data_IF_816400906073
#
_entry.id   IF_816400906073
#
_cell.length_a   1.000
_cell.length_b   1.000
_cell.length_c   1.000
_cell.angle_alpha   90.00
_cell.angle_beta   90.00
_cell.angle_gamma   90.00
#
_symmetry.space_group_name_H-M   'P 1'
#
loop_
_entity.id
_entity.type
_entity.pdbx_description
1 polymer ?
#
# COMPACT_ATOMS: atom_id res chain seq x y z
N UNK A 1 7.37 2.94 30.43
CA UNK A 1 8.35 2.64 28.98
C UNK A 1 7.85 2.66 27.98
N UNK A 2 7.74 3.32 26.85
CA UNK A 2 7.39 3.08 25.46
C UNK A 2 7.76 2.00 24.59
N UNK A 3 7.02 0.82 24.39
CA UNK A 3 7.62 -0.16 24.04
C UNK A 3 8.53 0.57 22.55
N UNK A 4 9.80 -0.11 22.20
CA UNK A 4 9.93 -0.12 20.99
C UNK A 4 9.17 -0.03 20.25
N UNK A 5 8.95 0.03 18.83
CA UNK A 5 8.23 -0.36 17.54
C UNK A 5 9.44 -0.71 17.12
N UNK A 6 9.78 -2.28 16.98
CA UNK A 6 11.12 -3.11 16.03
C UNK A 6 10.17 -3.11 14.83
N UNK A 7 11.09 -1.42 14.09
CA UNK A 7 10.65 -1.84 12.81
C UNK A 7 11.81 -3.01 12.40
N UNK A 8 11.02 -3.79 11.92
CA UNK A 8 11.38 -4.88 11.21
C UNK A 8 11.11 -4.35 9.71
N UNK A 9 11.92 -5.60 8.63
CA UNK A 9 11.81 -4.61 7.74
C UNK A 9 10.39 -5.25 6.62
N UNK A 10 9.75 -4.05 6.56
CA UNK A 10 8.06 -3.76 6.32
C UNK A 10 8.04 -4.84 5.29
N UNK A 11 6.78 -5.56 4.75
CA UNK A 11 6.24 -6.66 3.50
C UNK A 11 5.95 -5.45 2.73
N UNK A 12 6.66 -6.19 1.74
CA UNK A 12 5.96 -5.09 0.31
C UNK A 12 4.93 -6.12 -0.11
N UNK A 13 4.06 -5.11 -0.27
CA UNK A 13 2.70 -5.55 -0.88
C UNK A 13 1.77 -4.39 -1.96
N UNK A 14 1.35 -4.89 -3.34
CA UNK A 14 1.02 -4.34 -4.17
C UNK A 14 -0.61 -3.78 -4.09
N UNK A 15 -0.81 -2.55 -3.87
CA UNK A 15 -2.18 -1.42 -3.90
C UNK A 15 -2.85 -1.33 -5.56
N UNK A 16 -3.88 -1.02 -6.03
CA UNK A 16 -4.28 -1.02 -7.19
C UNK A 16 -5.86 -0.75 -6.54
N UNK A 17 -5.96 0.07 -7.93
CA UNK A 17 -7.12 0.58 -8.30
C UNK A 17 -8.42 -0.07 -7.75
N UNK A 18 -9.42 -0.35 -7.75
CA UNK A 18 -10.37 -1.61 -7.86
C UNK A 18 -11.44 -1.20 -9.12
N UNK A 19 -11.65 -0.34 -9.46
CA UNK A 19 -12.22 0.07 -10.58
C UNK A 19 -12.71 2.03 -10.94
N UNK A 20 -11.81 2.34 -10.05
CA UNK A 20 -11.71 4.56 -10.26
C UNK A 20 -10.20 4.57 -10.20
N UNK A 21 -10.17 4.68 -11.42
CA UNK A 21 -8.63 5.85 -11.82
C UNK A 21 -8.11 6.72 -11.36
N UNK A 22 -8.81 7.15 -10.11
CA UNK A 22 -8.77 8.35 -8.97
C UNK A 22 -8.64 7.66 -7.61
N UNK A 23 -9.04 6.58 -7.80
CA UNK A 23 -9.40 6.39 -6.58
C UNK A 23 -8.08 5.90 -5.63
N UNK A 24 -6.72 5.44 -6.35
CA UNK A 24 -5.63 5.64 -5.78
C UNK A 24 -4.30 6.98 -5.82
N UNK A 25 -4.65 7.92 -6.84
CA UNK A 25 -4.18 9.34 -6.60
C UNK A 25 -4.59 9.69 -5.25
N UNK A 26 -6.41 9.60 -5.00
CA UNK A 26 -6.55 10.77 -3.81
C UNK A 26 -5.70 9.66 -2.78
N UNK A 27 -5.72 7.85 -2.41
CA UNK A 27 -4.98 7.71 -1.44
C UNK A 27 -3.56 7.77 -1.55
N UNK A 28 -3.16 8.30 -2.83
CA UNK A 28 -1.22 8.65 -2.53
C UNK A 28 -1.37 10.19 -1.90
N UNK A 29 -2.22 11.07 -1.87
CA UNK A 29 -1.89 12.11 -1.10
C UNK A 29 -2.82 12.34 0.21
N UNK A 30 -3.73 11.27 0.43
CA UNK A 30 -3.92 10.94 1.73
C UNK A 30 -2.82 9.92 2.83
N UNK A 31 -1.56 9.58 1.77
CA UNK A 31 -0.47 8.25 2.34
C UNK A 31 0.54 9.31 2.40
N UNK A 32 0.49 10.74 1.69
CA UNK A 32 2.13 10.97 1.71
C UNK A 32 2.82 11.96 3.67
N UNK A 33 2.07 11.68 4.00
CA UNK A 33 2.34 11.82 5.38
C UNK A 33 2.20 10.65 6.40
N UNK A 34 2.05 9.36 6.31
CA UNK A 34 2.25 8.11 7.27
C UNK A 34 3.46 7.45 6.88
N UNK A 35 4.12 7.52 8.28
CA UNK A 35 5.62 7.15 8.39
C UNK A 35 5.91 5.60 8.78
N UNK A 36 4.64 4.75 8.60
CA UNK A 36 4.40 3.69 7.94
C UNK A 36 4.12 3.13 6.93
N UNK A 37 3.89 4.07 6.02
CA UNK A 37 3.76 3.25 4.80
C UNK A 37 4.40 4.22 3.77
N UNK A 38 5.75 3.45 3.23
CA UNK A 38 6.30 3.63 2.50
C UNK A 38 6.05 3.68 0.75
N UNK A 39 6.15 4.45 0.15
CA UNK A 39 5.62 3.77 -1.82
C UNK A 39 7.33 4.15 -1.97
N UNK A 40 7.51 2.85 -2.43
CA UNK A 40 8.55 2.12 -3.36
C UNK A 40 8.58 2.03 -4.35
N UNK A 41 7.28 2.32 -5.13
CA UNK A 41 6.71 2.21 -6.78
C UNK A 41 5.73 2.85 -7.24
N UNK A 42 5.69 3.74 -7.89
CA UNK A 42 4.00 3.95 -8.41
C UNK A 42 4.54 3.97 -10.14
N UNK A 43 3.41 2.72 -10.46
CA UNK A 43 2.80 2.06 -11.86
C UNK A 43 1.83 2.65 -12.34
N UNK A 44 2.01 3.54 -13.46
CA UNK A 44 0.89 4.17 -14.62
C UNK A 44 1.19 5.54 -15.04
N UNK A 45 0.57 6.50 -15.38
CA UNK A 45 0.62 7.77 -15.77
C UNK A 45 0.40 8.63 -14.54
N UNK A 46 1.52 9.48 -14.66
CA UNK A 46 1.99 10.70 -13.14
C UNK A 46 0.36 10.88 -13.22
N UNK A 47 -0.68 11.56 -13.76
CA UNK A 47 -1.78 11.81 -13.66
C UNK A 47 -3.02 10.77 -12.60
N UNK A 48 -2.86 9.77 -13.13
CA UNK A 48 -3.61 8.50 -12.65
C UNK A 48 -2.90 7.11 -12.71
N UNK A 49 -2.60 6.92 -11.46
CA UNK A 49 -1.67 5.42 -11.18
C UNK A 49 -2.57 4.39 -11.05
N UNK A 50 -2.46 3.70 -11.65
CA UNK A 50 -3.16 2.36 -11.76
C UNK A 50 -2.66 1.30 -10.38
N UNK A 51 -1.38 0.95 -10.05
CA UNK A 51 -0.74 0.34 -9.15
C UNK A 51 -0.02 1.11 -7.97
N UNK A 52 0.45 1.07 -7.43
CA UNK A 52 1.29 1.24 -6.57
C UNK A 52 2.30 0.28 -5.78
N UNK A 53 3.39 0.53 -5.31
CA UNK A 53 4.10 -0.70 -4.84
C UNK A 53 4.40 0.19 -3.01
N UNK A 54 4.11 -0.79 -2.02
CA UNK A 54 4.32 -0.27 -0.98
C UNK A 54 4.89 -1.04 -0.28
N UNK A 55 5.99 -0.47 0.96
CA UNK A 55 6.16 -1.22 2.18
C UNK A 55 5.66 -1.21 3.55
N UNK A 56 5.49 -1.66 4.13
CA UNK A 56 4.32 -1.32 5.10
C UNK A 56 4.41 -2.88 6.60
N UNK A 57 4.53 -2.13 7.56
CA UNK A 57 3.60 -3.65 8.30
C UNK A 57 2.34 -3.91 8.15
N UNK A 58 2.45 -5.18 8.80
CA UNK A 58 1.56 -6.14 8.00
C UNK A 58 0.19 -5.23 9.08
N UNK A 59 0.03 -4.90 10.25
CA UNK A 59 -0.76 -4.15 11.16
C UNK A 59 -1.52 -2.70 10.90
N UNK A 60 -0.31 -2.20 9.93
CA UNK A 60 -1.02 -0.84 8.95
C UNK A 60 -1.84 -1.21 7.70
N UNK A 61 -1.05 -2.62 7.11
CA UNK A 61 -1.87 -2.69 5.72
C UNK A 61 -3.27 -2.94 6.35
N UNK A 62 -3.39 -4.14 7.75
CA UNK A 62 -4.82 -4.59 7.91
C UNK A 62 -6.07 -3.21 8.42
N UNK A 63 -5.23 -2.30 8.64
CA UNK A 63 -5.64 -1.50 9.14
C UNK A 63 -6.21 -0.67 7.66
N UNK A 64 -5.02 -0.83 6.76
CA UNK A 64 -5.23 0.31 5.69
C UNK A 64 -6.81 -0.41 4.55
N UNK A 65 -6.11 -1.93 4.48
CA UNK A 65 -7.54 -2.86 3.84
C UNK A 65 -8.68 -2.33 4.40
N UNK A 66 -9.33 -2.06 5.49
CA UNK A 66 -10.08 -1.91 6.31
C UNK A 66 -10.79 -0.35 5.91
N UNK A 67 -10.00 0.58 5.96
CA UNK A 67 -10.35 1.87 5.40
C UNK A 67 -10.96 2.07 4.13
N UNK A 68 -10.14 1.39 3.09
CA UNK A 68 -9.87 1.46 1.77
C UNK A 68 -11.08 0.20 1.17
N UNK A 69 -11.58 -0.33 1.57
CA UNK A 69 -12.75 -1.93 1.41
C UNK A 69 -13.84 -1.30 0.50
N UNK A 70 -13.22 -2.06 -0.56
CA UNK A 70 -14.06 -1.65 -1.93
C UNK A 70 -13.73 -0.11 -3.06
N UNK A 71 -12.84 0.03 -2.28
CA UNK A 71 -12.01 1.07 -3.01
C UNK A 71 -10.98 0.80 -4.02
N UNK A 72 -9.57 0.31 -2.80
CA UNK A 72 -8.46 -0.27 -3.44
C UNK A 72 -8.00 -1.95 -2.91
N UNK A 73 -7.53 -2.59 -3.99
CA UNK A 73 -7.31 -3.82 -4.09
C UNK A 73 -5.73 -4.02 -3.49
N UNK A 74 -5.61 -4.33 -2.28
CA UNK A 74 -4.53 -4.53 -1.81
C UNK A 74 -3.99 -5.81 -1.42
N UNK A 75 -2.73 -6.51 -1.85
CA UNK A 75 -2.37 -7.88 -2.18
C UNK A 75 -0.63 -7.94 -1.41
N UNK A 76 -0.41 -8.74 -0.93
CA UNK A 76 1.01 -9.00 -0.97
C UNK A 76 2.27 -9.31 -2.35
N UNK A 77 3.03 -8.43 -2.39
CA UNK A 77 3.87 -8.69 -2.89
C UNK A 77 4.68 -9.74 -2.93
N UNK A 78 4.38 -11.46 -3.14
CA UNK A 78 4.94 -12.24 -3.37
C UNK A 78 5.52 -13.24 -4.64
N UNK A 79 6.49 -13.29 -4.93
CA UNK A 79 7.00 -13.86 -5.99
C UNK A 79 6.06 -15.42 -6.77
N UNK A 80 5.60 -15.69 -7.46
CA UNK A 80 4.59 -16.63 -7.83
C UNK A 80 5.61 -18.06 -7.64
N UNK A 81 5.28 -18.78 -6.77
CA UNK A 81 6.03 -19.50 -6.47
C UNK A 81 5.05 -20.89 -7.25
N UNK A 82 6.51 -21.32 -8.42
CA UNK A 82 5.81 -21.98 -9.74
C UNK A 82 6.31 -23.55 -8.83
N UNK A 83 5.69 -24.13 -8.13
CA UNK A 83 6.27 -25.98 -8.23
C UNK A 83 5.49 -26.55 -8.62
#
# INVERSE_FOLDING_TARGET
MPVSATTGPGSRYIVRAAGDDGALARFLDSIGADPALHVLETIGPAAAPHTLVVEADPAAIDQLRQRTLNQLMIEPDRPLSLF
#
